data_IF_063381091895
#
_entry.id   IF_063381091895
#
_cell.length_a   1.000
_cell.length_b   1.000
_cell.length_c   1.000
_cell.angle_alpha   90.00
_cell.angle_beta   90.00
_cell.angle_gamma   90.00
#
_symmetry.space_group_name_H-M   'P 1'
#
loop_
_entity.id
_entity.type
_entity.pdbx_description
1 polymer ?
#
# COMPACT_ATOMS: atom_id res chain seq x y z
N UNK A 1 11.08 36.66 31.02
CA UNK A 1 10.98 35.92 29.97
C UNK A 1 11.52 34.06 29.47
N UNK A 2 12.45 33.42 30.51
CA UNK A 2 13.47 32.34 30.36
C UNK A 2 12.51 31.00 30.96
N UNK A 3 11.78 31.48 32.07
CA UNK A 3 11.15 30.15 33.10
C UNK A 3 10.20 29.51 32.17
N UNK A 4 9.01 30.59 31.47
CA UNK A 4 8.03 30.23 30.91
C UNK A 4 8.71 29.16 29.58
N UNK A 5 9.67 28.99 29.13
CA UNK A 5 10.32 28.37 27.83
C UNK A 5 10.62 26.89 28.91
N UNK A 6 10.90 27.22 29.42
CA UNK A 6 11.23 25.72 30.39
C UNK A 6 10.15 24.59 30.31
N UNK A 7 8.97 25.50 31.15
CA UNK A 7 8.31 24.58 31.51
C UNK A 7 6.90 24.48 30.21
N UNK A 8 7.52 24.59 29.38
CA UNK A 8 6.99 24.17 27.56
C UNK A 8 7.70 23.25 26.88
N UNK A 9 9.28 23.04 27.49
CA UNK A 9 9.74 22.28 26.87
C UNK A 9 9.17 20.57 26.94
N UNK A 10 8.56 20.22 27.90
CA UNK A 10 8.19 18.93 28.09
C UNK A 10 6.88 18.24 27.22
N UNK A 11 5.82 19.70 26.95
CA UNK A 11 4.72 19.64 26.10
C UNK A 11 5.56 19.50 24.52
N UNK A 12 6.39 20.37 24.13
CA UNK A 12 6.74 20.38 22.79
C UNK A 12 7.63 18.88 22.31
N UNK A 13 8.12 18.27 23.31
CA UNK A 13 8.74 16.83 23.46
C UNK A 13 7.55 15.93 23.31
N UNK A 14 7.12 16.17 24.04
CA UNK A 14 6.27 14.97 23.49
C UNK A 14 5.22 15.17 22.13
N UNK A 15 5.06 16.37 21.76
CA UNK A 15 4.34 16.48 20.27
C UNK A 15 5.70 16.11 19.58
N UNK A 16 6.62 16.12 19.59
CA UNK A 16 7.90 15.85 18.42
C UNK A 16 7.79 14.36 18.86
N UNK A 17 7.65 13.72 19.93
CA UNK A 17 7.80 12.34 19.99
C UNK A 17 6.21 11.50 19.24
N UNK A 18 5.62 12.21 19.74
CA UNK A 18 4.39 11.32 18.77
C UNK A 18 4.12 11.72 17.62
N UNK A 19 4.71 13.09 16.70
CA UNK A 19 5.07 13.17 15.51
C UNK A 19 5.55 12.28 14.36
N UNK A 20 6.71 11.86 15.47
CA UNK A 20 7.86 11.12 14.88
C UNK A 20 7.42 9.63 15.03
N UNK A 21 6.64 9.50 15.96
CA UNK A 21 5.97 7.76 15.76
C UNK A 21 5.06 6.96 14.89
N UNK A 22 3.93 8.25 14.45
CA UNK A 22 3.24 8.36 13.68
C UNK A 22 3.69 8.37 11.90
N UNK A 23 4.58 9.26 11.73
CA UNK A 23 4.96 9.38 10.49
C UNK A 23 5.82 8.53 9.75
N UNK A 24 6.69 7.91 10.60
CA UNK A 24 7.74 7.09 10.17
C UNK A 24 6.67 5.50 10.25
N UNK A 25 5.40 5.26 10.46
CA UNK A 25 4.64 4.12 10.16
C UNK A 25 4.24 4.18 8.74
N UNK A 26 3.55 5.34 8.78
CA UNK A 26 2.56 5.45 7.56
C UNK A 26 3.46 5.69 6.48
N UNK A 27 4.90 6.49 6.21
CA UNK A 27 6.01 6.11 5.39
C UNK A 27 6.33 5.10 4.81
N UNK A 28 6.26 4.31 5.94
CA UNK A 28 7.08 2.81 5.51
C UNK A 28 5.88 2.21 4.93
N UNK A 29 4.26 2.14 5.47
CA UNK A 29 3.80 1.62 4.50
C UNK A 29 3.23 1.77 3.40
N UNK A 30 3.40 2.65 3.18
CA UNK A 30 3.17 3.44 1.65
C UNK A 30 4.13 3.48 0.60
N UNK A 31 5.44 3.73 0.87
CA UNK A 31 6.53 2.55 0.33
C UNK A 31 6.56 0.83 -0.33
N UNK A 32 6.26 0.45 0.59
CA UNK A 32 5.69 -0.95 0.76
C UNK A 32 4.06 -0.98 -0.28
N UNK A 33 3.58 -0.45 -0.48
CA UNK A 33 2.36 -0.58 -1.22
C UNK A 33 2.85 -0.06 -2.66
N UNK A 34 3.69 0.65 -2.78
CA UNK A 34 4.36 1.16 -3.94
C UNK A 34 5.11 0.45 -4.43
N UNK A 35 6.26 -0.39 -3.92
CA UNK A 35 7.20 -1.53 -4.31
C UNK A 35 6.02 -2.48 -4.62
N UNK A 36 5.15 -3.10 -3.87
CA UNK A 36 4.24 -4.08 -4.87
C UNK A 36 3.75 -3.88 -5.87
N UNK A 37 3.01 -2.81 -5.90
CA UNK A 37 2.62 -1.94 -7.22
C UNK A 37 3.63 -2.10 -8.05
N UNK A 38 4.89 -1.80 -8.05
CA UNK A 38 5.97 -1.86 -9.41
C UNK A 38 6.09 -3.15 -9.49
N UNK A 39 5.94 -4.13 -8.32
CA UNK A 39 6.33 -5.61 -8.68
C UNK A 39 5.90 -6.01 -9.41
N UNK A 40 4.58 -6.36 -9.71
CA UNK A 40 3.24 -6.59 -10.33
C UNK A 40 3.76 -7.17 -12.09
N UNK A 41 3.06 -8.51 -12.14
CA UNK A 41 3.86 -9.14 -13.24
C UNK A 41 2.74 -9.68 -13.76
N UNK A 42 1.96 -9.88 -15.28
CA UNK A 42 1.26 -10.23 -15.46
C UNK A 42 1.26 -11.56 -15.15
N UNK A 43 -0.15 -12.48 -15.31
CA UNK A 43 -0.46 -13.94 -14.84
C UNK A 43 -0.29 -13.83 -13.02
N UNK A 44 -0.36 -12.55 -12.59
CA UNK A 44 -0.56 -12.50 -10.92
C UNK A 44 -1.85 -12.55 -10.90
N UNK A 45 -2.18 -13.23 -9.37
CA UNK A 45 -3.25 -13.18 -8.78
C UNK A 45 -3.89 -12.02 -8.18
N UNK A 46 -4.40 -11.24 -8.28
CA UNK A 46 -4.45 -9.70 -6.99
C UNK A 46 -6.02 -9.67 -6.37
N UNK A 47 -5.99 -9.29 -5.61
CA UNK A 47 -7.35 -8.29 -4.58
C UNK A 47 -7.25 -6.97 -4.93
N UNK A 48 -8.17 -6.86 -5.29
CA UNK A 48 -8.12 -4.82 -5.16
C UNK A 48 -8.46 -4.63 -3.66
N UNK A 49 -7.94 -3.10 -3.63
CA UNK A 49 -8.42 -2.40 -3.00
C UNK A 49 -10.01 -2.70 -1.67
N UNK A 50 -10.80 -2.86 -3.47
CA UNK A 50 -12.39 -3.13 -3.09
C UNK A 50 -12.97 -4.81 -2.11
N UNK A 51 -11.53 -5.40 -2.46
CA UNK A 51 -12.04 -7.09 -2.33
C UNK A 51 -12.54 -7.45 -3.52
N UNK A 52 -12.01 -7.07 -4.64
CA UNK A 52 -12.44 -7.88 -6.54
C UNK A 52 -10.68 -8.42 -6.88
N UNK A 53 -10.96 -10.18 -6.77
CA UNK A 53 -10.33 -10.82 -7.29
C UNK A 53 -10.26 -11.30 -8.66
N UNK A 54 -9.12 -11.32 -9.20
CA UNK A 54 -8.62 -10.99 -10.48
C UNK A 54 -7.11 -11.58 -10.68
N UNK A 55 -7.06 -11.90 -11.99
CA UNK A 55 -5.88 -12.31 -12.62
C UNK A 55 -4.98 -11.13 -13.25
N UNK A 56 -3.93 -10.93 -12.97
CA UNK A 56 -3.39 -9.47 -14.58
C UNK A 56 -3.34 -9.72 -15.89
N UNK A 57 -3.96 -9.72 -16.86
CA UNK A 57 -4.06 -10.09 -18.21
C UNK A 57 -2.57 -8.97 -18.67
N UNK A 58 -2.15 -7.55 -18.66
CA UNK A 58 -1.97 -7.02 -18.88
C UNK A 58 -1.55 -6.02 -17.99
N UNK A 59 -0.24 -4.84 -18.30
CA UNK A 59 0.38 -3.92 -17.59
C UNK A 59 0.66 -2.84 -18.52
N UNK A 60 0.00 -1.61 -18.74
CA UNK A 60 0.60 -0.42 -18.76
C UNK A 60 1.02 0.50 -17.97
N UNK A 61 1.43 1.34 -18.01
CA UNK A 61 2.62 2.67 -17.07
C UNK A 61 1.74 2.67 -15.90
N UNK A 62 0.21 3.12 -16.04
CA UNK A 62 -0.59 3.71 -14.66
C UNK A 62 -1.75 2.43 -14.73
N UNK A 63 -1.83 1.97 -15.23
CA UNK A 63 -3.31 1.15 -15.70
C UNK A 63 -3.26 -0.37 -15.85
N UNK A 64 -3.77 -1.54 -15.30
CA UNK A 64 -3.54 -2.73 -15.16
C UNK A 64 -4.89 -3.03 -15.57
N UNK A 65 -4.77 -4.40 -16.79
CA UNK A 65 -5.79 -5.48 -17.20
C UNK A 65 -6.00 -6.10 -16.19
N UNK A 66 -7.31 -6.58 -15.66
CA UNK A 66 -7.48 -7.16 -15.01
C UNK A 66 -8.68 -8.55 -15.60
N UNK A 67 -8.57 -9.82 -15.42
CA UNK A 67 -9.67 -10.64 -16.01
C UNK A 67 -10.51 -11.39 -14.26
N UNK A 68 -11.38 -11.11 -14.44
CA UNK A 68 -12.20 -11.73 -13.14
C UNK A 68 -13.53 -12.44 -13.90
N UNK A 69 -13.67 -12.70 -14.58
CA UNK A 69 -13.94 -13.84 -15.42
C UNK A 69 -14.14 -14.17 -16.51
N UNK A 70 -14.76 -15.74 -17.50
CA UNK A 70 -14.14 -16.09 -18.26
C UNK A 70 -14.23 -14.78 -19.49
N UNK A 71 -13.53 -13.96 -20.25
CA UNK A 71 -13.63 -13.11 -21.22
C UNK A 71 -13.77 -11.52 -20.76
N UNK A 72 -14.49 -11.85 -19.29
CA UNK A 72 -14.71 -10.14 -18.48
C UNK A 72 -13.53 -9.71 -18.30
N UNK A 73 -12.56 -8.59 -18.98
CA UNK A 73 -11.74 -7.77 -18.76
C UNK A 73 -12.28 -6.44 -18.44
N UNK A 74 -11.24 -6.20 -17.42
CA UNK A 74 -11.38 -4.60 -16.40
C UNK A 74 -10.21 -4.06 -16.34
N UNK A 75 -10.71 -2.88 -16.23
CA UNK A 75 -9.76 -1.43 -16.38
C UNK A 75 -9.40 -0.95 -15.38
N UNK A 76 -8.22 -0.99 -14.18
CA UNK A 76 -8.07 -0.61 -13.16
C UNK A 76 -6.47 0.12 -12.83
N UNK A 77 -7.22 1.02 -12.09
CA UNK A 77 -5.64 1.87 -11.78
C UNK A 77 -4.28 1.13 -10.64
N UNK A 78 -2.99 0.62 -11.12
CA UNK A 78 -1.85 0.10 -10.44
C UNK A 78 -2.17 0.60 -9.43
N UNK A 79 -2.73 1.37 -8.91
CA UNK A 79 -2.99 1.77 -7.52
C UNK A 79 -3.91 1.44 -6.94
N UNK A 80 -4.71 1.07 -7.60
CA UNK A 80 -5.80 0.15 -7.20
C UNK A 80 -5.77 -1.30 -6.47
N UNK A 81 -4.48 -1.71 -6.63
CA UNK A 81 -4.20 -3.01 -6.56
C UNK A 81 -3.73 -3.13 -4.72
N UNK A 82 -4.42 -4.07 -4.24
CA UNK A 82 -4.70 -3.83 -2.32
C UNK A 82 -3.00 -5.46 -2.01
N UNK A 83 -3.20 -6.16 -3.13
CA UNK A 83 -1.76 -7.27 -2.83
C UNK A 83 -2.46 -8.40 -3.73
N UNK A 84 -1.52 -8.86 -3.68
CA UNK A 84 -0.94 -10.44 -4.78
C UNK A 84 -1.44 -11.35 -3.97
N UNK A 85 -1.75 -12.09 -4.26
CA UNK A 85 -1.92 -13.75 -4.05
C UNK A 85 -1.01 -14.72 -5.03
N UNK A 86 0.11 -14.95 -3.71
CA UNK A 86 1.39 -15.90 -4.23
C UNK A 86 0.24 -16.96 -3.51
N UNK A 87 -0.07 -18.43 -4.33
CA UNK A 87 -0.28 -19.59 -4.24
C UNK A 87 1.01 -20.29 -3.47
N UNK A 88 1.47 -19.85 -2.32
CA UNK A 88 2.30 -20.46 -1.86
C UNK A 88 2.02 -20.98 -0.36
N UNK A 89 0.36 -21.33 -0.57
CA UNK A 89 -0.29 -22.11 0.28
C UNK A 89 -0.43 -23.78 -0.13
N UNK A 90 -0.21 -24.31 -0.86
CA UNK A 90 0.20 -25.56 -0.92
C UNK A 90 1.74 -26.10 -1.09
N UNK A 91 1.77 -26.02 0.07
CA UNK A 91 3.16 -27.26 0.67
C UNK A 91 3.26 -27.03 2.02
N UNK A 92 1.76 -28.28 2.30
CA UNK A 92 1.97 -29.57 3.48
C UNK A 92 2.33 -29.19 4.55
#
# INVERSE_FOLDING_TARGET
MSEQLVSFIPLILMFVAMWFILIRPAKKRQQQTMQMQNNLQRGDKVVTVGGMHGTIEAIEDTVVHLTVADGVRVKFERQAIGRVITDDVFTK
#
